data_IF_459116820251
#
_entry.id   IF_459116820251
#
_cell.length_a   1.000
_cell.length_b   1.000
_cell.length_c   1.000
_cell.angle_alpha   90.00
_cell.angle_beta   90.00
_cell.angle_gamma   90.00
#
_symmetry.space_group_name_H-M   'P 1'
#
loop_
_entity.id
_entity.type
_entity.pdbx_description
1 polymer ?
#
# COMPACT_ATOMS: atom_id res chain seq x y z
N UNK A 1 12.85 50.22 -36.71
CA UNK A 1 11.47 50.04 -36.53
C UNK A 1 12.01 49.39 -35.12
N UNK A 2 12.30 49.90 -33.68
CA UNK A 2 11.29 50.93 -32.91
C UNK A 2 10.23 50.14 -32.63
N UNK A 3 10.03 49.61 -31.39
CA UNK A 3 10.25 49.94 -29.92
C UNK A 3 8.75 49.74 -29.68
N UNK A 4 8.83 48.59 -28.49
CA UNK A 4 7.72 49.15 -27.16
C UNK A 4 7.97 48.01 -26.35
N UNK A 5 8.30 48.37 -25.35
CA UNK A 5 8.87 48.14 -24.05
C UNK A 5 7.51 47.74 -23.02
N UNK A 6 7.03 47.17 -22.75
CA UNK A 6 5.64 46.89 -21.56
C UNK A 6 6.28 46.25 -20.21
N UNK A 7 6.50 46.94 -19.54
CA UNK A 7 6.97 47.16 -18.32
C UNK A 7 5.55 47.47 -17.14
N UNK A 8 5.07 46.51 -16.01
CA UNK A 8 3.87 46.38 -15.58
C UNK A 8 4.22 46.50 -13.99
N UNK A 9 4.17 46.90 -13.36
CA UNK A 9 3.88 47.12 -11.95
C UNK A 9 3.70 45.95 -10.55
N UNK A 10 4.98 45.78 -10.22
CA UNK A 10 4.65 46.08 -8.25
C UNK A 10 3.43 46.17 -7.82
N UNK A 11 3.32 45.18 -6.65
CA UNK A 11 2.43 45.76 -5.84
C UNK A 11 2.98 44.84 -4.46
N UNK A 12 3.47 46.11 -3.76
CA UNK A 12 4.13 46.01 -2.03
C UNK A 12 2.81 45.98 -1.19
N UNK A 13 2.81 44.80 -0.12
CA UNK A 13 3.06 45.28 0.97
C UNK A 13 1.47 44.71 1.29
N UNK A 14 1.00 43.25 2.23
CA UNK A 14 0.21 43.92 3.32
C UNK A 14 0.56 42.31 4.38
N UNK A 15 2.05 42.91 5.49
CA UNK A 15 2.63 42.40 6.57
C UNK A 15 1.34 42.42 7.40
N UNK A 16 0.52 41.78 8.31
CA UNK A 16 -0.70 41.67 9.05
C UNK A 16 0.04 40.79 9.80
N UNK A 17 0.81 41.58 11.12
CA UNK A 17 0.94 41.37 12.38
C UNK A 17 -0.33 41.04 13.34
N UNK A 18 -0.23 39.50 13.85
CA UNK A 18 -1.22 39.73 14.65
C UNK A 18 -0.37 39.53 15.91
N UNK A 19 -0.82 40.57 16.88
CA UNK A 19 -0.59 40.67 18.58
C UNK A 19 -0.88 39.29 18.97
N UNK A 20 -0.29 38.77 20.23
CA UNK A 20 0.02 38.44 20.98
C UNK A 20 -1.24 38.41 21.98
N UNK A 21 -2.36 37.43 22.31
CA UNK A 21 -3.40 37.41 23.08
C UNK A 21 -3.14 36.52 24.45
N UNK A 22 -2.26 36.21 25.04
CA UNK A 22 -1.87 35.14 26.18
C UNK A 22 -3.12 35.45 27.24
N UNK A 23 -4.35 34.50 26.73
CA UNK A 23 -5.38 34.53 28.16
C UNK A 23 -4.97 33.55 29.32
N UNK A 24 -4.27 34.00 29.96
CA UNK A 24 -4.30 33.33 31.15
C UNK A 24 -5.32 32.92 31.91
N UNK A 25 -5.81 31.65 31.82
CA UNK A 25 -6.98 30.86 32.28
C UNK A 25 -6.49 30.45 33.60
N UNK A 26 -7.06 31.03 34.03
CA UNK A 26 -6.38 29.99 36.45
C UNK A 26 -7.41 28.84 36.11
N UNK A 27 -7.28 27.83 36.06
CA UNK A 27 -7.68 26.94 35.67
C UNK A 27 -7.66 26.60 37.78
N UNK A 28 -8.91 27.04 38.37
CA UNK A 28 -9.24 26.68 39.59
C UNK A 28 -9.50 25.16 39.74
N UNK A 29 -8.22 24.10 40.17
CA UNK A 29 -8.33 23.05 40.51
C UNK A 29 -9.59 22.87 41.57
N UNK A 30 -10.96 22.65 41.06
CA UNK A 30 -11.43 22.00 42.17
C UNK A 30 -11.35 20.52 42.14
N UNK A 31 -10.78 19.99 42.94
CA UNK A 31 -10.53 18.48 43.32
C UNK A 31 -11.96 18.07 43.88
N UNK A 32 -12.66 16.86 42.95
CA UNK A 32 -13.88 16.31 42.96
C UNK A 32 -13.73 15.54 44.12
N UNK A 33 -14.45 16.28 45.53
CA UNK A 33 -14.86 15.52 46.95
C UNK A 33 -15.33 13.81 46.52
N UNK A 34 -14.80 13.01 46.37
CA UNK A 34 -15.36 11.61 45.99
C UNK A 34 -13.69 10.57 46.91
N UNK A 35 -13.26 10.79 47.69
CA UNK A 35 -12.19 10.13 47.73
C UNK A 35 -12.27 9.69 49.44
N UNK A 36 -13.36 11.01 50.19
CA UNK A 36 -13.40 10.15 51.63
C UNK A 36 -14.54 9.53 52.50
N UNK A 37 -15.47 8.46 51.79
CA UNK A 37 -16.21 8.01 52.19
C UNK A 37 -16.08 6.99 51.24
N UNK A 38 -14.88 5.77 51.20
CA UNK A 38 -14.56 4.39 51.39
C UNK A 38 -13.51 4.13 52.46
N UNK A 39 -13.25 5.03 53.33
CA UNK A 39 -12.21 4.76 54.56
C UNK A 39 -12.64 4.38 55.57
N UNK A 40 -14.06 5.04 56.24
CA UNK A 40 -15.30 4.25 57.36
C UNK A 40 -16.18 3.49 57.10
N UNK A 41 -15.99 2.90 55.97
CA UNK A 41 -16.98 1.24 56.25
C UNK A 41 -16.17 0.10 56.36
N UNK A 42 -14.86 -0.11 56.53
CA UNK A 42 -14.01 -1.11 56.71
C UNK A 42 -13.66 -1.48 58.01
N UNK A 43 -13.84 -0.62 59.11
CA UNK A 43 -13.40 -0.44 60.56
C UNK A 43 -14.89 -0.96 61.76
N UNK A 44 -15.90 -1.55 61.35
CA UNK A 44 -16.55 -1.73 61.71
C UNK A 44 -17.46 -2.90 61.87
N UNK A 45 -16.78 -3.94 61.20
CA UNK A 45 -17.21 -5.62 60.91
C UNK A 45 -16.20 -6.78 61.44
N UNK A 46 -15.41 -6.38 62.39
CA UNK A 46 -14.47 -7.43 62.80
C UNK A 46 -14.33 -6.99 65.15
N UNK A 47 -15.51 -6.78 65.00
CA UNK A 47 -15.95 -6.58 66.55
C UNK A 47 -17.38 -7.36 67.13
N UNK A 48 -17.70 -8.92 67.08
CA UNK A 48 -18.41 -9.52 66.94
C UNK A 48 -18.07 -11.16 66.89
N UNK A 49 -17.41 -11.47 67.50
CA UNK A 49 -17.26 -12.96 67.91
C UNK A 49 -15.54 -13.10 67.93
N UNK A 50 -15.39 -13.30 69.73
CA UNK A 50 -15.02 -14.34 70.30
C UNK A 50 -14.91 -14.25 71.10
N UNK A 51 -15.18 -15.54 72.03
CA UNK A 51 -15.65 -15.62 73.55
C UNK A 51 -14.39 -15.84 74.06
N UNK A 52 -14.97 -15.10 75.31
CA UNK A 52 -13.61 -15.49 76.75
C UNK A 52 -13.01 -16.74 76.78
N UNK A 53 -12.11 -16.83 77.45
CA UNK A 53 -11.30 -18.12 77.61
C UNK A 53 -10.73 -18.92 76.48
N UNK A 54 -9.13 -18.18 76.24
CA UNK A 54 -7.92 -19.20 75.75
C UNK A 54 -6.68 -17.72 75.70
N UNK A 55 -6.35 -16.90 76.43
CA UNK A 55 -5.32 -15.83 76.18
C UNK A 55 -4.53 -15.94 77.06
N UNK A 56 -4.10 -16.71 77.61
CA UNK A 56 -2.65 -17.36 78.25
C UNK A 56 -1.63 -17.75 77.86
N UNK A 57 -1.84 -19.15 76.92
CA UNK A 57 -0.69 -20.38 76.48
C UNK A 57 0.38 -19.52 75.00
N UNK A 58 -0.57 -18.62 74.33
CA UNK A 58 -0.22 -18.66 73.02
C UNK A 58 1.20 -17.33 73.11
N UNK A 59 1.79 -16.57 74.13
CA UNK A 59 2.48 -15.77 74.22
C UNK A 59 4.48 -16.23 74.35
N UNK A 60 4.44 -17.64 74.25
CA UNK A 60 5.54 -17.76 74.81
C UNK A 60 6.49 -18.86 73.37
N UNK A 61 5.76 -19.31 72.52
CA UNK A 61 6.17 -19.72 71.35
C UNK A 61 6.44 -18.90 70.26
N UNK A 62 6.77 -17.42 69.81
CA UNK A 62 7.20 -16.76 68.68
C UNK A 62 8.42 -15.43 69.35
N UNK A 63 8.89 -15.61 70.30
CA UNK A 63 10.27 -15.28 70.50
C UNK A 63 11.22 -16.14 70.30
N UNK A 64 11.64 -17.47 69.38
CA UNK A 64 12.77 -17.72 69.21
C UNK A 64 13.14 -18.19 67.49
N UNK A 65 12.32 -17.65 66.93
CA UNK A 65 13.04 -16.98 65.42
C UNK A 65 12.72 -16.04 64.52
N UNK A 66 13.82 -15.06 64.72
CA UNK A 66 14.47 -14.11 64.49
C UNK A 66 15.82 -13.86 64.68
N UNK A 67 16.19 -13.86 63.64
CA UNK A 67 18.14 -13.73 63.65
C UNK A 67 17.50 -13.03 62.25
N UNK A 68 17.54 -11.45 62.05
CA UNK A 68 17.66 -10.78 61.15
C UNK A 68 18.58 -10.55 59.98
N UNK A 69 19.42 -11.20 60.01
CA UNK A 69 21.09 -11.51 59.07
C UNK A 69 21.46 -11.93 57.97
N UNK A 70 20.12 -13.07 57.43
CA UNK A 70 20.23 -13.62 56.09
C UNK A 70 18.99 -13.56 55.13
N UNK A 71 18.98 -12.44 54.41
CA UNK A 71 17.41 -12.34 53.64
C UNK A 71 17.69 -11.37 53.17
N UNK A 72 18.69 -10.65 53.31
CA UNK A 72 18.69 -9.53 52.05
C UNK A 72 19.98 -9.91 50.63
N UNK A 73 20.12 -11.18 51.33
CA UNK A 73 21.63 -11.57 49.84
C UNK A 73 20.81 -12.27 48.95
N UNK A 74 19.40 -13.18 49.29
CA UNK A 74 18.81 -13.45 48.37
C UNK A 74 17.89 -13.12 47.13
N UNK A 75 17.66 -11.47 47.23
CA UNK A 75 17.08 -10.74 46.69
C UNK A 75 17.75 -9.89 45.41
N UNK A 76 18.81 -10.36 45.30
CA UNK A 76 20.00 -10.20 44.46
C UNK A 76 20.12 -11.02 42.81
N UNK A 77 19.86 -11.66 43.03
CA UNK A 77 19.71 -13.32 41.73
C UNK A 77 18.70 -13.51 41.79
N UNK A 78 17.68 -12.88 40.97
CA UNK A 78 16.11 -13.73 39.94
C UNK A 78 16.26 -13.14 38.76
N UNK A 79 16.57 -14.05 38.26
CA UNK A 79 16.80 -14.02 36.42
C UNK A 79 16.31 -13.33 36.03
N UNK A 80 16.04 -12.63 34.65
CA UNK A 80 15.70 -11.80 34.12
C UNK A 80 14.90 -12.35 33.06
N UNK A 81 13.39 -13.34 33.78
CA UNK A 81 12.64 -13.98 32.60
C UNK A 81 11.48 -14.02 32.87
N UNK A 82 11.03 -13.22 31.69
CA UNK A 82 9.57 -12.97 30.74
C UNK A 82 9.05 -12.47 31.69
N UNK A 83 9.13 -10.93 31.68
CA UNK A 83 7.77 -9.70 31.61
C UNK A 83 6.60 -10.86 30.80
N UNK A 84 5.50 -11.66 30.97
CA UNK A 84 4.56 -11.33 30.47
C UNK A 84 3.60 -10.46 31.09
N UNK A 85 3.65 -9.19 29.68
CA UNK A 85 2.86 -8.61 29.73
C UNK A 85 1.36 -8.95 30.37
N UNK A 86 0.93 -9.17 31.49
CA UNK A 86 -0.43 -9.55 32.04
C UNK A 86 -1.41 -7.83 31.43
N UNK A 87 -1.76 -7.77 30.52
CA UNK A 87 -2.72 -7.41 29.47
C UNK A 87 -3.75 -7.31 30.77
N UNK A 88 -3.95 -6.20 31.94
CA UNK A 88 -4.69 -5.65 32.64
C UNK A 88 -5.86 -4.96 31.74
N UNK A 89 -7.23 -5.36 32.08
CA UNK A 89 -7.99 -4.36 30.74
C UNK A 89 -8.70 -3.39 32.06
N UNK A 90 -7.71 -2.15 31.29
CA UNK A 90 -8.03 -0.90 32.05
C UNK A 90 -9.75 -0.33 31.90
N UNK A 91 -10.04 0.44 32.77
CA UNK A 91 -11.93 0.69 32.48
C UNK A 91 -11.84 1.44 31.53
N UNK A 92 -13.41 0.76 30.95
CA UNK A 92 -13.86 1.29 30.01
C UNK A 92 -14.46 2.92 30.34
N UNK A 93 -13.74 3.78 29.99
CA UNK A 93 -13.90 5.13 29.52
C UNK A 93 -14.64 5.29 27.98
N UNK A 94 -15.78 5.90 27.76
CA UNK A 94 -16.26 5.96 26.40
C UNK A 94 -15.87 7.27 25.58
N UNK A 95 -14.60 6.57 25.30
CA UNK A 95 -13.42 7.84 24.27
C UNK A 95 -14.33 7.02 22.65
N UNK A 96 -14.29 8.33 21.89
CA UNK A 96 -14.43 7.92 20.54
C UNK A 96 -13.12 7.45 19.73
N UNK A 97 -13.27 6.16 19.54
CA UNK A 97 -13.00 5.53 19.09
C UNK A 97 -12.33 5.57 17.15
N UNK A 98 -11.27 6.33 17.24
CA UNK A 98 -10.80 6.34 15.58
C UNK A 98 -9.79 5.13 15.03
N UNK A 99 -9.92 4.99 14.03
CA UNK A 99 -8.81 4.27 13.12
C UNK A 99 -7.57 4.93 13.00
N UNK A 100 -5.98 4.07 13.08
CA UNK A 100 -5.08 5.10 13.53
C UNK A 100 -4.71 5.96 11.89
N UNK A 101 -3.83 6.86 11.62
CA UNK A 101 -3.56 6.89 10.14
C UNK A 101 -3.45 6.22 9.70
N UNK A 102 -2.23 5.21 9.54
CA UNK A 102 -1.33 4.31 8.79
C UNK A 102 -2.57 3.25 8.39
N UNK A 103 -3.48 2.83 9.40
CA UNK A 103 -4.52 1.57 8.73
C UNK A 103 -5.57 2.55 7.93
N UNK A 104 -6.03 4.06 8.24
CA UNK A 104 -6.70 4.44 7.21
C UNK A 104 -5.87 4.67 5.97
N UNK A 105 -4.69 4.95 5.77
CA UNK A 105 -4.10 5.19 4.46
C UNK A 105 -3.89 3.23 4.10
N UNK A 106 -3.63 2.35 4.44
CA UNK A 106 -3.64 0.93 4.27
C UNK A 106 -4.70 0.30 3.59
N UNK A 107 -6.35 0.84 4.41
CA UNK A 107 -7.27 0.90 3.88
C UNK A 107 -7.74 1.40 2.60
N UNK A 108 -7.12 2.81 2.32
CA UNK A 108 -7.35 3.66 0.80
C UNK A 108 -6.20 2.64 0.20
N UNK A 109 -5.29 2.53 0.45
CA UNK A 109 -4.28 1.70 -0.65
C UNK A 109 -5.29 0.48 -0.92
N UNK A 110 -5.43 -0.36 -0.38
CA UNK A 110 -6.01 -1.58 -0.69
C UNK A 110 -7.54 -1.82 -1.56
N UNK A 111 -8.28 -0.53 -1.13
CA UNK A 111 -9.03 -0.01 -1.74
C UNK A 111 -8.99 0.45 -3.15
N UNK A 112 -7.86 1.48 -3.35
CA UNK A 112 -7.41 1.40 -4.70
C UNK A 112 -6.72 0.33 -5.70
N UNK A 113 -6.28 -0.72 -5.21
CA UNK A 113 -6.13 -1.65 -5.70
C UNK A 113 -7.44 -2.31 -6.19
N UNK A 114 -8.23 -2.76 -5.07
CA UNK A 114 -9.25 -3.37 -5.20
C UNK A 114 -10.15 -2.71 -6.85
N UNK A 115 -9.99 -1.36 -6.96
CA UNK A 115 -10.76 -0.80 -7.98
C UNK A 115 -9.93 -1.12 -9.62
N UNK A 116 -8.22 -0.95 -8.98
CA UNK A 116 -7.66 -1.36 -10.18
C UNK A 116 -7.96 -2.77 -10.78
N UNK A 117 -7.97 -4.12 -9.80
CA UNK A 117 -8.37 -5.29 -9.92
C UNK A 117 -9.97 -5.70 -10.35
N UNK A 118 -10.81 -4.71 -10.31
CA UNK A 118 -12.16 -4.53 -10.90
C UNK A 118 -12.15 -4.25 -12.00
N UNK A 119 -11.55 -3.17 -12.60
CA UNK A 119 -10.96 -2.54 -13.76
C UNK A 119 -10.81 -3.85 -14.66
N UNK A 120 -9.55 -4.21 -14.27
CA UNK A 120 -8.41 -5.41 -15.01
C UNK A 120 -9.60 -6.43 -14.96
N UNK A 121 -10.10 -6.82 -14.54
CA UNK A 121 -10.94 -8.17 -13.87
C UNK A 121 -12.78 -7.70 -15.54
N UNK A 122 -12.97 -6.10 -15.39
CA UNK A 122 -13.72 -5.86 -16.68
C UNK A 122 -12.95 -5.72 -17.82
N UNK A 123 -12.23 -5.25 -18.11
CA UNK A 123 -11.29 -5.75 -19.26
C UNK A 123 -10.80 -6.76 -19.50
N UNK A 124 -10.55 -7.38 -18.48
CA UNK A 124 -9.90 -8.94 -19.00
C UNK A 124 -11.08 -9.88 -19.15
N UNK A 125 -12.65 -9.11 -19.30
CA UNK A 125 -13.57 -10.23 -19.55
C UNK A 125 -12.96 -11.03 -21.06
N UNK A 126 -12.69 -10.10 -21.87
CA UNK A 126 -12.05 -11.05 -23.03
C UNK A 126 -10.82 -11.33 -23.44
N UNK A 127 -9.55 -11.14 -22.64
CA UNK A 127 -8.42 -11.40 -23.07
C UNK A 127 -8.02 -11.71 -21.24
N UNK A 128 -8.66 -12.39 -20.74
CA UNK A 128 -7.96 -12.43 -19.25
C UNK A 128 -6.61 -13.03 -19.10
N UNK A 129 -5.68 -12.28 -18.41
CA UNK A 129 -4.33 -13.02 -18.54
C UNK A 129 -3.72 -12.28 -17.05
N UNK A 130 -2.99 -13.05 -16.12
CA UNK A 130 -2.87 -12.55 -15.24
C UNK A 130 -0.82 -13.55 -14.82
N UNK A 131 -0.03 -12.51 -13.87
CA UNK A 131 1.22 -13.05 -14.17
C UNK A 131 1.64 -13.40 -12.52
N UNK A 132 1.58 -14.69 -12.87
CA UNK A 132 2.19 -15.38 -11.62
C UNK A 132 3.41 -16.20 -11.33
N UNK A 133 4.79 -15.99 -10.68
CA UNK A 133 5.75 -16.59 -10.72
C UNK A 133 6.37 -16.58 -12.16
N UNK A 134 6.44 -15.31 -12.75
CA UNK A 134 7.03 -14.77 -14.46
C UNK A 134 6.37 -15.74 -15.16
N UNK A 135 5.33 -16.58 -14.72
CA UNK A 135 4.88 -16.99 -15.93
C UNK A 135 3.48 -16.22 -16.07
N UNK A 136 3.25 -16.14 -17.57
CA UNK A 136 2.22 -15.19 -17.94
C UNK A 136 0.94 -15.94 -17.87
N UNK A 137 -0.40 -16.56 -17.57
CA UNK A 137 -1.32 -17.65 -17.14
C UNK A 137 -2.32 -16.79 -17.98
N UNK A 138 -3.22 -17.21 -19.42
CA UNK A 138 -4.21 -16.82 -20.00
C UNK A 138 -5.60 -17.45 -19.84
N UNK A 139 -6.89 -17.26 -19.96
CA UNK A 139 -7.90 -17.72 -19.57
C UNK A 139 -8.91 -17.97 -18.70
N UNK A 140 -9.25 -18.93 -18.66
CA UNK A 140 -10.47 -19.08 -17.45
C UNK A 140 -9.46 -19.35 -16.52
N UNK A 141 -8.25 -20.09 -16.25
CA UNK A 141 -7.51 -19.83 -15.08
C UNK A 141 -7.01 -18.81 -14.53
N UNK A 142 -6.85 -17.75 -15.65
CA UNK A 142 -6.29 -16.29 -15.14
C UNK A 142 -7.26 -15.45 -14.45
N UNK A 143 -8.48 -15.68 -14.91
CA UNK A 143 -9.80 -15.01 -14.24
C UNK A 143 -10.32 -15.67 -12.81
N UNK A 144 -10.09 -17.26 -12.64
CA UNK A 144 -10.39 -17.80 -11.56
C UNK A 144 -9.15 -16.73 -10.02
N UNK A 145 -8.08 -16.87 -10.98
CA UNK A 145 -7.19 -16.26 -10.40
C UNK A 145 -6.95 -14.67 -9.72
N UNK A 146 -7.47 -14.35 -10.98
CA UNK A 146 -7.67 -13.31 -10.67
C UNK A 146 -9.08 -12.63 -9.53
N UNK A 147 -10.12 -13.20 -9.77
CA UNK A 147 -11.22 -12.91 -8.83
C UNK A 147 -10.88 -13.99 -7.05
N UNK A 148 -10.15 -14.71 -7.26
CA UNK A 148 -9.45 -14.87 -5.87
C UNK A 148 -8.90 -13.71 -5.11
N UNK A 149 -7.77 -13.04 -5.72
CA UNK A 149 -7.15 -12.57 -5.76
C UNK A 149 -7.97 -11.11 -4.78
N UNK A 150 -9.51 -10.87 -5.59
CA UNK A 150 -9.71 -9.52 -5.37
C UNK A 150 -11.10 -10.07 -4.22
N UNK A 151 -11.14 -11.37 -4.19
CA UNK A 151 -12.22 -11.28 -2.85
C UNK A 151 -11.03 -11.43 -1.33
N UNK A 152 -9.75 -11.79 -1.88
CA UNK A 152 -8.75 -11.87 -0.61
C UNK A 152 -9.08 -10.37 0.05
N UNK A 153 -8.52 -9.30 -1.08
CA UNK A 153 -8.21 -7.83 -1.04
C UNK A 153 -9.87 -7.69 -0.32
N UNK A 154 -10.67 -7.81 -0.84
CA UNK A 154 -11.81 -7.11 -0.18
C UNK A 154 -12.18 -7.52 1.05
N UNK A 155 -12.27 -8.85 1.71
CA UNK A 155 -11.64 -9.55 2.65
C UNK A 155 -10.88 -8.99 3.53
N UNK A 156 -9.67 -8.37 3.50
CA UNK A 156 -8.93 -7.31 3.84
C UNK A 156 -9.36 -6.13 4.45
N UNK A 157 -9.65 -5.29 2.99
CA UNK A 157 -10.59 -4.22 3.44
C UNK A 157 -11.61 -3.66 4.51
N UNK A 158 -12.39 -5.04 4.65
CA UNK A 158 -13.15 -5.40 5.65
C UNK A 158 -12.77 -5.87 7.05
N UNK A 159 -11.93 -6.54 6.86
CA UNK A 159 -11.21 -6.89 8.43
C UNK A 159 -10.67 -5.46 8.76
N UNK A 160 -9.70 -4.89 8.07
CA UNK A 160 -8.95 -3.78 8.55
C UNK A 160 -10.45 -2.66 9.17
N UNK A 161 -11.35 -2.40 8.14
CA UNK A 161 -12.19 -1.64 8.92
C UNK A 161 -13.23 -2.10 9.97
N UNK A 162 -13.09 -3.50 9.89
CA UNK A 162 -13.80 -3.90 11.15
C UNK A 162 -12.68 -4.62 12.74
N UNK A 163 -11.26 -4.43 12.39
CA UNK A 163 -10.04 -4.67 13.26
C UNK A 163 -10.29 -5.83 13.81
N UNK A 164 -10.09 -7.01 12.79
CA UNK A 164 -10.53 -8.23 13.48
C UNK A 164 -8.81 -9.27 13.37
N UNK A 165 -8.71 -9.82 14.22
CA UNK A 165 -7.32 -10.34 14.65
C UNK A 165 -6.70 -10.80 13.40
N UNK A 166 -7.61 -11.49 12.83
CA UNK A 166 -7.37 -12.48 11.56
C UNK A 166 -6.73 -11.85 10.36
N UNK A 167 -6.87 -10.44 10.35
CA UNK A 167 -6.31 -9.77 9.22
C UNK A 167 -4.78 -9.53 9.49
N UNK A 168 -4.26 -9.56 10.90
CA UNK A 168 -2.94 -9.57 10.56
C UNK A 168 -1.88 -10.38 9.95
N UNK A 169 -2.17 -11.71 10.52
CA UNK A 169 -1.63 -13.28 9.46
C UNK A 169 -2.60 -12.49 8.34
N UNK A 170 -3.27 -12.85 8.07
CA UNK A 170 -4.12 -12.24 6.41
C UNK A 170 -3.24 -11.66 5.92
N UNK A 171 -3.30 -10.33 6.13
CA UNK A 171 -2.11 -8.79 5.65
C UNK A 171 -0.76 -9.44 5.14
N UNK A 172 0.04 -10.21 6.62
CA UNK A 172 1.44 -10.85 6.27
C UNK A 172 1.76 -11.47 4.69
N UNK A 173 0.85 -12.72 4.85
CA UNK A 173 0.86 -13.55 4.35
C UNK A 173 0.69 -13.23 3.10
N UNK A 174 -0.30 -12.38 2.79
CA UNK A 174 -0.90 -11.67 1.45
C UNK A 174 0.42 -11.18 0.51
N UNK A 175 1.00 -10.49 1.60
CA UNK A 175 1.89 -8.98 1.27
C UNK A 175 3.54 -9.85 1.07
N UNK A 176 3.26 -11.06 1.93
CA UNK A 176 4.84 -11.70 1.52
C UNK A 176 4.39 -12.51 0.32
N UNK A 177 3.21 -12.84 -0.14
CA UNK A 177 3.09 -13.63 -0.92
C UNK A 177 3.37 -13.00 -2.48
N UNK A 178 2.92 -11.60 -1.92
CA UNK A 178 2.91 -10.65 -3.16
C UNK A 178 4.24 -10.23 -3.57
N UNK A 179 5.31 -10.16 -2.47
CA UNK A 179 6.53 -9.94 -2.86
C UNK A 179 7.18 -10.91 -3.13
N UNK A 180 7.55 -12.18 -3.06
CA UNK A 180 7.58 -13.13 -3.18
C UNK A 180 7.20 -13.54 -5.02
N UNK A 181 5.99 -13.34 -5.42
CA UNK A 181 5.61 -13.65 -6.53
C UNK A 181 5.91 -12.40 -7.71
N UNK A 182 6.25 -11.07 -7.07
CA UNK A 182 7.30 -10.31 -7.62
C UNK A 182 8.73 -10.27 -7.95
N UNK A 183 9.05 -10.97 -6.75
CA UNK A 183 10.36 -11.38 -6.96
C UNK A 183 10.94 -12.27 -7.86
N UNK A 184 10.44 -13.15 -7.90
CA UNK A 184 10.28 -14.32 -8.82
C UNK A 184 9.72 -13.85 -9.98
N UNK A 185 8.79 -13.40 -10.35
CA UNK A 185 8.81 -12.58 -11.55
C UNK A 185 9.68 -11.53 -12.11
N UNK A 186 10.86 -11.08 -11.17
CA UNK A 186 11.60 -10.33 -11.93
C UNK A 186 12.48 -11.23 -12.30
N UNK A 187 13.26 -12.08 -11.87
CA UNK A 187 14.13 -13.03 -11.76
C UNK A 187 13.91 -13.95 -13.24
N UNK A 188 12.48 -14.62 -13.46
CA UNK A 188 12.10 -15.31 -14.38
C UNK A 188 11.47 -14.58 -15.70
N UNK A 189 11.19 -13.84 -15.72
CA UNK A 189 10.17 -12.91 -16.48
C UNK A 189 11.35 -12.14 -18.04
N UNK A 190 11.94 -13.49 -18.54
CA UNK A 190 13.10 -13.31 -19.68
C UNK A 190 12.01 -12.68 -20.79
N UNK A 191 10.34 -13.27 -20.42
CA UNK A 191 9.43 -13.37 -21.86
C UNK A 191 8.47 -11.65 -22.65
N UNK A 192 9.34 -11.00 -22.06
CA UNK A 192 8.30 -9.92 -23.01
C UNK A 192 9.25 -9.39 -24.44
N UNK A 193 8.50 -9.58 -25.25
CA UNK A 193 8.75 -9.13 -26.77
C UNK A 193 9.29 -8.39 -26.66
N UNK A 194 8.80 -7.02 -26.60
CA UNK A 194 8.44 -5.48 -26.13
C UNK A 194 9.52 -5.05 -25.39
N UNK A 195 10.78 -4.62 -25.76
CA UNK A 195 11.44 -4.07 -24.62
C UNK A 195 10.56 -2.59 -23.70
N UNK A 196 9.68 -1.59 -24.07
CA UNK A 196 8.88 -1.03 -23.28
C UNK A 196 8.52 -1.93 -22.26
N UNK A 197 8.06 -2.58 -22.47
CA UNK A 197 6.88 -3.85 -21.72
C UNK A 197 7.39 -4.47 -20.40
N UNK A 198 8.80 -4.63 -21.33
CA UNK A 198 10.09 -5.13 -19.51
C UNK A 198 10.20 -4.25 -18.73
N UNK A 199 10.43 -2.91 -19.59
CA UNK A 199 10.99 -2.09 -18.24
C UNK A 199 9.32 -1.48 -17.73
N UNK A 200 8.62 -1.26 -17.88
CA UNK A 200 7.16 -1.12 -17.48
C UNK A 200 6.89 -1.80 -16.12
N UNK A 201 7.02 -3.46 -16.48
CA UNK A 201 7.01 -4.77 -15.65
C UNK A 201 8.12 -4.50 -14.49
N UNK A 202 9.00 -4.48 -15.09
CA UNK A 202 10.16 -4.25 -13.94
C UNK A 202 10.00 -3.38 -12.79
N UNK A 203 9.58 -2.19 -13.31
CA UNK A 203 9.68 -0.99 -12.45
C UNK A 203 8.51 -1.20 -11.61
N UNK A 204 7.40 -2.31 -12.19
CA UNK A 204 6.17 -2.01 -11.48
C UNK A 204 6.33 -3.68 -10.42
N UNK A 205 7.48 -4.72 -11.05
CA UNK A 205 7.52 -5.73 -9.76
C UNK A 205 8.70 -5.15 -8.68
N UNK A 206 9.46 -4.18 -8.93
CA UNK A 206 10.55 -3.70 -8.50
C UNK A 206 9.38 -2.65 -7.29
N UNK A 207 8.99 -2.04 -7.83
CA UNK A 207 7.69 -0.97 -6.96
C UNK A 207 6.85 -1.94 -5.30
N UNK A 208 6.34 -2.98 -6.64
CA UNK A 208 5.39 -3.93 -5.15
C UNK A 208 6.55 -4.46 -4.46
N UNK A 209 7.74 -5.04 -4.64
CA UNK A 209 8.44 -5.77 -3.57
C UNK A 209 8.97 -5.00 -2.66
N UNK A 210 9.12 -3.64 -3.26
CA UNK A 210 9.82 -2.26 -2.03
C UNK A 210 8.28 -2.03 -1.36
N UNK A 211 7.21 -2.14 -2.08
CA UNK A 211 5.93 -1.57 -1.35
C UNK A 211 5.43 -2.35 -0.27
N UNK A 212 5.30 -3.51 -0.90
CA UNK A 212 5.02 -4.96 0.27
C UNK A 212 5.79 -4.81 1.52
N UNK A 213 7.54 -4.50 1.28
CA UNK A 213 8.34 -5.02 2.43
C UNK A 213 7.94 -3.75 3.11
N UNK A 214 7.67 -2.45 3.04
CA UNK A 214 7.37 -1.40 3.82
C UNK A 214 6.03 -1.44 4.21
N UNK A 215 4.96 -2.31 4.04
CA UNK A 215 4.02 -2.44 4.36
C UNK A 215 3.82 -3.85 5.82
N UNK A 216 4.71 -4.74 5.49
CA UNK A 216 4.93 -5.96 6.19
C UNK A 216 5.62 -5.02 7.48
N UNK A 217 6.41 -4.22 7.02
CA UNK A 217 7.42 -4.02 8.15
C UNK A 217 6.47 -3.05 8.89
N UNK A 218 5.55 -1.97 8.48
CA UNK A 218 4.18 -1.28 9.01
C UNK A 218 3.20 -2.12 10.32
N UNK A 219 2.88 -3.22 9.46
CA UNK A 219 2.19 -4.78 9.80
C UNK A 219 2.45 -4.92 10.87
N UNK A 220 4.37 -5.21 11.01
CA UNK A 220 4.57 -6.10 12.21
C UNK A 220 5.18 -5.08 13.47
N UNK A 221 5.60 -3.78 12.98
CA UNK A 221 5.82 -3.22 14.28
C UNK A 221 4.47 -2.24 14.69
N UNK A 222 3.18 -2.28 14.39
CA UNK A 222 2.04 -1.89 14.99
C UNK A 222 1.21 -3.02 14.81
N UNK A 223 1.42 -4.33 15.37
CA UNK A 223 0.66 -5.45 15.12
C UNK A 223 -0.64 -4.87 16.79
N UNK A 224 0.13 -4.44 17.61
CA UNK A 224 -1.16 -3.77 18.33
C UNK A 224 -2.18 -3.04 17.65
N UNK A 225 -2.23 -2.87 16.76
CA UNK A 225 -3.29 -1.94 16.10
C UNK A 225 -4.59 -3.15 15.63
N UNK A 226 -4.22 -4.48 15.43
CA UNK A 226 -5.06 -5.62 14.97
C UNK A 226 -5.70 -6.51 16.36
N UNK A 227 -5.03 -6.51 17.25
CA UNK A 227 -5.53 -7.33 18.55
C UNK A 227 -6.36 -6.30 19.63
N UNK A 228 -6.01 -5.26 19.39
CA UNK A 228 -6.82 -4.21 20.42
C UNK A 228 -8.27 -3.80 19.89
N UNK A 229 -9.31 -4.41 20.58
CA UNK A 229 -10.57 -3.79 20.49
C UNK A 229 -10.53 -2.68 20.38
N UNK A 230 -9.86 -1.90 21.30
CA UNK A 230 -10.56 -0.70 21.70
C UNK A 230 -9.47 0.39 22.06
N UNK A 231 -8.80 1.22 21.01
CA UNK A 231 -7.43 2.39 21.08
C UNK A 231 -8.18 3.55 21.62
N UNK A 232 -7.34 3.98 22.94
CA UNK A 232 -7.51 4.52 23.58
C UNK A 232 -6.85 6.12 22.10
N UNK A 233 -7.36 7.27 21.94
CA UNK A 233 -6.60 8.08 21.23
C UNK A 233 -5.18 8.45 21.47
N UNK A 234 -4.42 8.13 21.44
CA UNK A 234 -3.55 7.74 21.66
C UNK A 234 -2.60 9.48 20.12
N UNK A 235 -1.86 10.30 21.00
CA UNK A 235 -1.28 11.25 19.91
C UNK A 235 -0.11 10.47 18.58
N UNK A 236 -0.71 11.17 17.46
CA UNK A 236 0.07 10.35 16.35
C UNK A 236 1.58 9.61 16.72
N UNK A 237 1.41 8.53 16.40
CA UNK A 237 2.60 7.62 16.07
C UNK A 237 3.80 8.27 15.23
N UNK A 238 5.10 8.18 15.80
CA UNK A 238 6.24 8.71 14.98
C UNK A 238 5.49 7.98 13.31
N UNK A 239 5.81 6.16 13.53
CA UNK A 239 5.82 5.59 13.24
C UNK A 239 4.99 5.62 11.61
N UNK A 240 3.66 6.29 12.17
CA UNK A 240 2.31 6.21 10.86
C UNK A 240 2.65 7.35 10.04
N UNK A 241 3.73 8.06 10.29
CA UNK A 241 4.20 9.25 9.80
C UNK A 241 5.27 9.05 8.90
N UNK A 242 6.29 8.39 9.27
CA UNK A 242 7.72 7.37 8.36
C UNK A 242 7.17 6.30 7.36
N UNK A 243 5.67 5.87 7.78
CA UNK A 243 5.17 4.93 6.73
C UNK A 243 4.73 5.38 5.54
N UNK A 244 3.47 6.71 5.95
CA UNK A 244 2.52 7.14 4.96
C UNK A 244 3.84 8.18 4.10
N UNK A 245 4.70 8.89 4.67
CA UNK A 245 5.39 9.50 3.42
C UNK A 245 7.09 8.74 2.69
N UNK A 246 7.14 7.53 3.51
CA UNK A 246 7.74 6.44 2.39
C UNK A 246 7.18 6.09 1.38
N UNK A 247 5.94 5.69 1.48
CA UNK A 247 4.92 5.45 0.85
C UNK A 247 4.79 6.56 -0.27
N UNK A 248 4.07 7.86 0.09
CA UNK A 248 3.83 8.68 -0.94
C UNK A 248 5.21 9.06 -1.60
N UNK A 249 6.35 9.27 -1.03
CA UNK A 249 7.55 9.27 -1.88
C UNK A 249 7.70 8.60 -2.76
N UNK A 250 7.54 7.08 -2.28
CA UNK A 250 8.39 5.81 -3.35
C UNK A 250 7.22 6.40 -4.46
N UNK A 251 5.75 6.34 -4.39
CA UNK A 251 5.00 5.98 -5.37
C UNK A 251 4.90 7.51 -6.67
N UNK A 252 5.60 8.79 -5.67
CA UNK A 252 5.61 9.57 -6.82
C UNK A 252 6.88 9.79 -7.30
N UNK A 253 8.10 9.23 -7.03
CA UNK A 253 9.44 8.39 -7.96
C UNK A 253 9.10 7.52 -8.73
N UNK A 254 8.30 6.40 -8.63
CA UNK A 254 8.01 5.46 -9.23
C UNK A 254 6.96 5.99 -10.66
N UNK A 255 6.74 7.02 -10.75
CA UNK A 255 5.35 7.72 -11.53
C UNK A 255 5.94 8.16 -11.96
N UNK A 256 7.26 9.20 -11.48
CA UNK A 256 7.66 10.10 -12.31
C UNK A 256 8.69 9.23 -12.99
N UNK A 257 9.41 8.28 -12.85
CA UNK A 257 10.00 7.29 -13.58
C UNK A 257 9.45 6.51 -14.81
N UNK A 258 7.66 6.18 -14.62
CA UNK A 258 6.62 5.29 -15.48
C UNK A 258 6.50 6.42 -16.51
N UNK A 259 6.25 7.97 -16.06
CA UNK A 259 6.15 9.62 -17.11
C UNK A 259 7.47 9.24 -18.30
N UNK A 260 8.59 9.02 -17.50
CA UNK A 260 9.84 9.00 -18.14
C UNK A 260 10.11 8.08 -19.57
N UNK A 261 9.53 6.98 -19.12
CA UNK A 261 9.76 5.71 -19.69
C UNK A 261 8.26 5.97 -21.00
N UNK A 262 7.48 6.10 -20.54
CA UNK A 262 5.66 6.51 -21.56
C UNK A 262 6.46 8.08 -22.40
N UNK A 263 6.68 8.58 -22.39
CA UNK A 263 7.12 10.22 -23.11
C UNK A 263 8.54 9.64 -24.06
N UNK A 264 9.53 8.71 -23.55
CA UNK A 264 10.54 8.17 -24.66
C UNK A 264 10.20 7.28 -25.47
N UNK A 265 9.02 6.34 -25.28
CA UNK A 265 8.10 5.67 -25.68
C UNK A 265 7.78 6.30 -27.20
N UNK A 266 6.99 6.80 -26.57
CA UNK A 266 6.32 8.00 -27.38
C UNK A 266 6.91 8.55 -28.39
N UNK A 267 8.10 9.07 -28.31
CA UNK A 267 8.98 9.77 -29.06
C UNK A 267 9.66 8.91 -29.68
N UNK A 268 10.09 8.18 -29.52
CA UNK A 268 10.73 6.90 -30.21
C UNK A 268 9.55 5.76 -30.83
N UNK A 269 8.50 6.13 -30.73
CA UNK A 269 6.99 5.39 -31.88
C UNK A 269 6.88 7.03 -33.14
N UNK A 270 6.95 7.53 -32.51
CA UNK A 270 6.67 8.90 -33.43
C UNK A 270 7.67 8.78 -34.37
N UNK A 271 9.15 8.58 -33.69
CA UNK A 271 10.11 8.91 -35.01
C UNK A 271 10.17 8.02 -35.67
N UNK A 272 9.71 6.52 -35.52
CA UNK A 272 9.60 5.33 -35.88
C UNK A 272 8.56 5.50 -37.23
N UNK A 273 7.43 5.83 -36.52
CA UNK A 273 6.45 6.17 -37.68
C UNK A 273 6.50 7.11 -38.86
N UNK A 274 7.81 8.49 -38.56
CA UNK A 274 7.47 9.77 -39.46
C UNK A 274 8.59 8.73 -40.34
N UNK A 275 9.61 8.42 -39.46
CA UNK A 275 11.05 7.65 -40.60
C UNK A 275 10.43 6.85 -41.92
N UNK A 276 9.37 5.55 -40.86
CA UNK A 276 8.69 5.12 -42.16
C UNK A 276 7.91 5.53 -43.16
N UNK A 277 6.85 6.57 -43.02
CA UNK A 277 5.97 7.52 -43.69
C UNK A 277 7.10 8.04 -44.90
N UNK A 278 8.19 8.35 -43.97
CA UNK A 278 9.26 9.40 -45.35
C UNK A 278 9.91 8.15 -46.27
N UNK A 279 10.22 7.15 -45.58
CA UNK A 279 10.68 5.99 -46.66
C UNK A 279 9.54 5.40 -47.57
N UNK A 280 8.45 4.87 -47.01
CA UNK A 280 7.48 4.81 -48.42
C UNK A 280 7.02 5.66 -49.13
N UNK A 281 7.32 7.07 -49.06
CA UNK A 281 6.82 8.28 -49.79
C UNK A 281 5.56 7.72 -50.72
N UNK A 282 4.12 7.39 -50.18
CA UNK A 282 3.21 6.95 -50.93
C UNK A 282 3.19 5.52 -51.53
N UNK A 283 4.13 5.18 -51.84
CA UNK A 283 3.96 4.06 -52.29
C UNK A 283 4.26 2.41 -51.49
N UNK A 284 2.70 2.52 -50.90
CA UNK A 284 2.37 1.34 -49.96
C UNK A 284 2.23 -0.09 -50.30
N UNK A 285 2.25 0.24 -51.91
CA UNK A 285 2.40 -1.15 -52.69
C UNK A 285 3.28 -2.01 -52.31
N UNK A 286 4.43 -1.04 -52.68
CA UNK A 286 5.71 -2.04 -52.47
C UNK A 286 6.15 -1.85 -51.31
N UNK A 287 5.48 -1.39 -50.35
CA UNK A 287 5.63 -0.96 -48.85
C UNK A 287 5.71 -2.62 -47.88
N UNK A 288 5.14 -2.95 -48.27
CA UNK A 288 4.82 -4.33 -47.65
C UNK A 288 6.36 -5.30 -47.52
N UNK A 289 7.23 -5.32 -48.67
CA UNK A 289 8.22 -5.87 -49.50
C UNK A 289 9.21 -5.01 -48.22
N UNK A 290 9.19 -3.79 -48.28
CA UNK A 290 10.29 -3.02 -47.48
C UNK A 290 9.81 -3.20 -45.84
N UNK A 291 8.74 -3.19 -45.31
CA UNK A 291 8.71 -3.84 -44.30
C UNK A 291 9.42 -5.37 -43.61
N UNK A 292 9.34 -6.21 -44.52
CA UNK A 292 9.44 -7.46 -44.65
C UNK A 292 11.00 -7.65 -44.08
N UNK A 293 11.48 -6.60 -45.08
CA UNK A 293 13.23 -6.48 -45.06
C UNK A 293 13.71 -5.98 -43.45
N UNK A 294 12.53 -5.38 -42.79
CA UNK A 294 12.73 -4.60 -41.39
C UNK A 294 12.95 -5.85 -40.03
N UNK A 295 13.45 -5.59 -39.19
CA UNK A 295 13.67 -6.18 -37.81
C UNK A 295 12.80 -5.78 -37.04
N UNK A 296 12.34 -6.62 -36.03
CA UNK A 296 11.89 -6.42 -34.40
C UNK A 296 10.62 -5.34 -34.52
N UNK A 297 11.02 -4.48 -34.06
CA UNK A 297 9.84 -2.99 -33.61
C UNK A 297 10.14 -2.30 -35.09
N UNK A 298 10.61 -1.99 -35.59
CA UNK A 298 10.70 -1.00 -36.96
C UNK A 298 9.34 -2.03 -37.60
N UNK A 299 9.63 -3.29 -38.14
CA UNK A 299 9.01 -4.05 -38.99
C UNK A 299 7.26 -4.25 -38.64
N UNK A 300 7.12 -3.96 -37.14
CA UNK A 300 5.55 -3.66 -36.76
C UNK A 300 5.34 -2.84 -37.02
N UNK A 301 6.05 -1.52 -36.61
CA UNK A 301 5.68 -0.09 -37.20
C UNK A 301 5.62 0.09 -38.44
N UNK A 302 6.35 -0.07 -39.51
CA UNK A 302 6.06 -0.20 -40.69
C UNK A 302 5.11 -1.12 -41.60
N UNK A 303 4.37 -2.27 -41.01
CA UNK A 303 3.47 -2.95 -41.08
C UNK A 303 2.51 -2.21 -40.88
N UNK A 304 2.00 -1.69 -39.49
CA UNK A 304 1.17 -0.69 -38.74
C UNK A 304 0.82 0.21 -40.07
N UNK A 305 1.79 0.98 -39.96
CA UNK A 305 1.78 2.40 -41.47
C UNK A 305 1.43 1.95 -42.41
N UNK A 306 1.67 0.73 -43.24
CA UNK A 306 1.41 0.32 -44.30
C UNK A 306 -0.37 -0.09 -44.49
N UNK A 307 -0.56 -0.62 -43.06
CA UNK A 307 -2.31 -1.07 -42.92
C UNK A 307 -2.93 -0.29 -43.02
N UNK A 308 -2.63 0.76 -42.44
CA UNK A 308 -3.33 2.17 -42.06
C UNK A 308 -3.77 2.97 -43.08
N UNK A 309 -2.53 3.32 -43.87
CA UNK A 309 -2.60 3.60 -45.39
C UNK A 309 -3.51 3.32 -45.83
N UNK A 310 -3.55 2.06 -46.44
CA UNK A 310 -4.12 1.26 -47.33
C UNK A 310 -5.53 0.98 -46.86
N UNK A 311 -6.21 1.03 -45.80
CA UNK A 311 -7.60 1.29 -44.93
C UNK A 311 -8.05 2.45 -45.28
N UNK A 312 -7.39 3.48 -45.46
CA UNK A 312 -7.74 5.30 -45.77
C UNK A 312 -8.26 4.75 -47.57
N UNK A 313 -7.70 3.98 -47.74
CA UNK A 313 -7.73 3.74 -50.00
C UNK A 313 -8.97 2.91 -50.18
N UNK A 314 -9.71 2.57 -48.61
CA UNK A 314 -10.88 1.16 -49.16
C UNK A 314 -10.75 0.05 -49.75
N UNK A 315 -9.39 -0.56 -48.99
CA UNK A 315 -8.98 -1.67 -49.88
C UNK A 315 -9.91 -2.99 -48.74
N UNK A 316 -9.94 -4.00 -49.28
CA UNK A 316 -10.60 -5.13 -49.00
C UNK A 316 -10.06 -5.38 -47.70
N UNK A 317 -10.82 -5.80 -46.43
CA UNK A 317 -10.78 -6.21 -45.14
C UNK A 317 -9.99 -7.13 -44.41
N UNK A 318 -10.52 -7.78 -45.66
CA UNK A 318 -9.02 -9.33 -45.61
C UNK A 318 -7.73 -9.08 -45.57
N UNK A 319 -7.82 -8.48 -46.58
CA UNK A 319 -5.86 -8.08 -46.89
C UNK A 319 -5.49 -7.26 -45.46
N UNK A 320 -6.05 -6.45 -45.04
CA UNK A 320 -5.67 -5.28 -43.87
C UNK A 320 -5.98 -6.22 -42.52
N UNK A 321 -6.45 -7.33 -41.93
CA UNK A 321 -6.60 -8.26 -40.78
C UNK A 321 -5.30 -9.42 -41.20
N UNK A 322 -4.97 -9.54 -42.71
CA UNK A 322 -3.66 -10.39 -42.97
C UNK A 322 -2.68 -9.84 -42.59
N UNK A 323 -2.35 -8.38 -42.80
CA UNK A 323 -0.94 -7.09 -42.07
C UNK A 323 -1.03 -7.71 -41.00
N UNK A 324 -2.35 -6.86 -40.43
CA UNK A 324 -2.21 -6.77 -38.76
C UNK A 324 -1.98 -7.74 -38.47
N UNK A 325 -2.29 -8.89 -38.03
CA UNK A 325 -1.90 -10.57 -37.70
C UNK A 325 -0.55 -10.81 -38.19
N UNK A 326 -0.24 -10.16 -38.84
CA UNK A 326 1.78 -10.57 -39.06
C UNK A 326 2.27 -9.49 -38.48
N UNK A 327 1.91 -8.48 -37.47
CA UNK A 327 2.53 -7.88 -36.46
C UNK A 327 2.66 -8.83 -35.22
N UNK A 328 4.41 -8.92 -34.48
CA UNK A 328 4.41 -9.52 -33.69
C UNK A 328 3.99 -8.75 -32.68
N UNK A 329 4.43 -7.53 -32.75
CA UNK A 329 4.07 -6.91 -31.45
C UNK A 329 2.28 -7.00 -30.71
N UNK A 330 2.03 -7.20 -29.69
CA UNK A 330 0.28 -7.12 -29.06
C UNK A 330 -0.23 -6.07 -29.41
N UNK A 331 0.70 -4.69 -29.07
CA UNK A 331 0.62 -3.61 -28.72
C UNK A 331 0.23 -2.32 -30.90
N UNK A 332 0.99 -3.14 -31.10
CA UNK A 332 0.99 -2.39 -32.43
C UNK A 332 -0.33 -3.18 -33.65
N UNK A 333 -0.39 -4.64 -33.13
CA UNK A 333 -1.68 -5.40 -33.50
C UNK A 333 -2.41 -5.12 -33.25
N UNK A 334 -2.96 -4.51 -31.73
CA UNK A 334 -3.72 -4.44 -31.47
C UNK A 334 -4.25 -3.08 -32.30
N UNK A 335 -3.41 -2.07 -32.10
CA UNK A 335 -3.44 -0.39 -32.78
C UNK A 335 -3.61 -0.82 -34.45
N UNK A 336 -3.51 -1.93 -34.94
CA UNK A 336 -3.26 -2.07 -36.30
C UNK A 336 -4.95 -2.51 -36.40
N UNK A 337 -5.42 -3.33 -35.68
CA UNK A 337 -6.78 -3.90 -35.98
C UNK A 337 -7.90 -2.82 -35.80
N UNK A 338 -7.14 -2.49 -34.16
CA UNK A 338 -8.56 -1.14 -34.01
C UNK A 338 -8.28 0.12 -34.95
N UNK A 339 -7.48 0.61 -35.79
CA UNK A 339 -7.23 1.45 -36.69
C UNK A 339 -7.97 1.16 -38.41
N UNK A 340 -8.31 -0.07 -38.66
CA UNK A 340 -9.10 -0.85 -39.55
C UNK A 340 -10.56 -0.96 -39.22
N UNK A 341 -10.86 -0.90 -37.66
CA UNK A 341 -12.64 -1.63 -37.46
C UNK A 341 -13.28 0.05 -37.18
N UNK A 342 -12.83 1.05 -37.45
CA UNK A 342 -13.21 2.49 -37.26
C UNK A 342 -12.91 3.08 -38.50
#
# INVERSE_FOLDING_TARGET
MAEKRGTAKHKSGTTVSHKSGSKKTSLKHRLPGKAVKLKTKLKSKLKSRSGAKDRQKKKRFLSKIAKPELVEETIKRAPHELEEEFFVPSPIHRGKYRIPLGIRFLIGYLGFLSLLYIISFVYGITFPTTILFGKMISGSRAMIINAVLLAIILFMVYGFWKRKAYTFDLSIGFFSFTALNATISLLLFESAEHPLFKQLLLLSFVSLVIMDIVIIWYILHERKYFYAEKFKDRPFHHRDKVFLYTIITFWTLALLIGITIGVQFYKDTTRMIDSNIAELKGDYYRGQLLCEQKSGPDRDVCTLVVATALSAKQRSEAEMLGLCNSIQSDFYRFTCMRSIAG
#
